data_IF_903809755259
#
_entry.id   IF_903809755259
#
_cell.length_a   1.000
_cell.length_b   1.000
_cell.length_c   1.000
_cell.angle_alpha   90.00
_cell.angle_beta   90.00
_cell.angle_gamma   90.00
#
_symmetry.space_group_name_H-M   'P 1'
#
loop_
_entity.id
_entity.type
_entity.pdbx_description
1 polymer ?
#
# COMPACT_ATOMS: atom_id res chain seq x y z
N UNK A 1 32.40 -69.28 9.04
CA UNK A 1 31.10 -69.02 8.34
C UNK A 1 29.87 -68.94 9.26
N UNK A 2 29.63 -67.88 8.25
CA UNK A 2 28.23 -66.38 7.83
C UNK A 2 28.52 -65.48 9.20
N UNK A 3 27.60 -64.63 9.08
CA UNK A 3 27.00 -63.95 7.77
C UNK A 3 27.91 -62.09 7.94
N UNK A 4 27.85 -61.13 7.20
CA UNK A 4 28.06 -59.50 6.84
C UNK A 4 26.36 -59.52 7.23
N UNK A 5 26.14 -58.12 7.98
CA UNK A 5 25.45 -57.61 7.95
C UNK A 5 24.80 -56.32 6.96
N UNK A 6 24.15 -56.29 6.16
CA UNK A 6 24.04 -55.41 4.92
C UNK A 6 22.76 -54.21 5.44
N UNK A 7 23.56 -52.98 4.80
CA UNK A 7 22.70 -51.80 5.41
C UNK A 7 21.76 -51.31 4.72
N UNK A 8 20.40 -51.56 4.90
CA UNK A 8 19.13 -51.03 4.31
C UNK A 8 19.61 -49.41 4.40
N UNK A 9 19.30 -49.16 2.95
CA UNK A 9 19.55 -47.53 2.67
C UNK A 9 18.09 -47.49 2.78
N UNK A 10 17.49 -46.76 3.82
CA UNK A 10 15.68 -46.36 3.94
C UNK A 10 16.02 -45.02 2.73
N UNK A 11 15.24 -44.94 1.33
CA UNK A 11 14.86 -43.74 1.45
C UNK A 11 13.45 -42.93 1.62
N UNK A 12 13.95 -41.69 2.48
CA UNK A 12 12.67 -40.67 2.66
C UNK A 12 12.18 -40.44 1.71
N UNK A 13 11.14 -40.42 1.40
CA UNK A 13 10.03 -38.99 0.84
C UNK A 13 10.46 -37.96 0.83
N UNK A 14 11.08 -37.85 -0.94
CA UNK A 14 10.74 -35.81 -0.51
C UNK A 14 9.67 -35.26 -0.97
N UNK A 15 8.80 -34.95 0.58
CA UNK A 15 7.69 -34.01 0.41
C UNK A 15 7.77 -32.94 -0.14
N UNK A 16 7.23 -32.40 -1.64
CA UNK A 16 7.51 -31.36 -2.21
C UNK A 16 6.43 -30.56 -1.39
N UNK A 17 6.63 -29.80 -0.85
CA UNK A 17 6.32 -28.37 0.22
C UNK A 17 6.04 -27.07 -1.13
N UNK A 18 4.74 -27.17 -2.00
CA UNK A 18 4.68 -26.05 -2.53
C UNK A 18 4.34 -25.10 -1.62
N UNK A 19 5.29 -24.32 -0.99
CA UNK A 19 4.52 -23.07 -0.64
C UNK A 19 3.96 -21.76 -1.54
N UNK A 20 2.65 -22.05 -1.43
CA UNK A 20 1.98 -20.50 -1.68
C UNK A 20 2.36 -19.26 -0.73
N UNK A 21 3.60 -18.92 -1.28
CA UNK A 21 3.67 -17.78 -0.74
C UNK A 21 2.66 -16.59 -1.09
N UNK A 22 1.83 -16.43 0.39
CA UNK A 22 1.01 -15.48 0.32
C UNK A 22 1.60 -14.04 0.56
N UNK A 23 1.43 -13.30 0.34
CA UNK A 23 1.74 -12.15 0.64
C UNK A 23 1.72 -11.46 2.01
N UNK A 24 3.23 -11.27 2.82
CA UNK A 24 3.16 -11.03 4.44
C UNK A 24 2.82 -9.60 4.24
N UNK A 25 1.96 -9.43 5.10
CA UNK A 25 1.05 -8.48 5.09
C UNK A 25 2.27 -7.28 5.75
N UNK A 26 1.82 -6.11 5.06
CA UNK A 26 2.70 -4.76 5.44
C UNK A 26 1.95 -4.56 7.08
N UNK A 27 2.63 -4.61 7.92
CA UNK A 27 2.66 -4.65 9.56
C UNK A 27 1.42 -3.16 9.84
N UNK A 28 0.71 -2.69 10.34
CA UNK A 28 -0.14 -1.41 10.51
C UNK A 28 0.93 -0.87 11.34
N UNK A 29 1.10 0.44 10.56
CA UNK A 29 1.71 1.63 11.17
C UNK A 29 1.00 2.18 12.40
N UNK A 30 1.44 1.88 13.41
CA UNK A 30 0.60 2.21 15.00
C UNK A 30 0.47 3.60 14.65
N UNK A 31 -0.96 4.20 15.90
CA UNK A 31 -0.64 5.60 15.47
C UNK A 31 0.73 6.50 16.64
N UNK A 32 1.31 7.53 15.49
CA UNK A 32 2.06 8.34 16.12
C UNK A 32 1.71 9.54 16.61
N UNK A 33 2.27 10.04 18.00
CA UNK A 33 1.74 11.14 18.46
C UNK A 33 1.21 12.50 17.91
N UNK A 34 0.00 13.14 18.02
CA UNK A 34 -0.82 14.36 17.71
C UNK A 34 0.21 15.08 16.69
N UNK A 35 0.14 15.67 15.25
CA UNK A 35 1.24 16.81 15.54
C UNK A 35 0.87 18.10 15.51
N UNK A 36 1.75 18.82 15.79
CA UNK A 36 1.32 19.89 16.57
C UNK A 36 0.30 20.93 15.76
N UNK A 37 -0.67 21.62 15.69
CA UNK A 37 -1.64 22.64 14.91
C UNK A 37 -0.38 23.69 15.53
N UNK A 38 0.12 24.13 14.36
CA UNK A 38 0.93 25.58 14.47
C UNK A 38 -0.22 25.85 13.04
N UNK A 39 -1.12 26.81 13.60
CA UNK A 39 -1.59 27.78 12.31
C UNK A 39 -0.77 28.78 11.77
N UNK A 40 -0.45 28.76 10.43
CA UNK A 40 0.72 29.28 9.62
C UNK A 40 -0.30 30.24 8.68
N UNK A 41 0.24 31.92 8.57
CA UNK A 41 -0.63 32.75 7.68
C UNK A 41 -0.90 32.23 6.34
N UNK A 42 -1.65 32.65 5.64
CA UNK A 42 -2.52 32.76 4.38
C UNK A 42 -1.28 33.07 3.34
N UNK A 43 -0.63 32.06 2.67
CA UNK A 43 0.01 32.25 1.60
C UNK A 43 -0.80 32.78 0.56
N UNK A 44 -0.41 33.36 -0.46
CA UNK A 44 -0.95 33.13 -1.81
C UNK A 44 -1.10 31.73 -2.49
N UNK A 45 -2.19 31.91 -2.70
CA UNK A 45 -2.62 29.83 -3.70
C UNK A 45 -1.38 30.22 -4.18
N UNK A 46 -0.76 28.72 -4.53
CA UNK A 46 0.68 28.45 -5.12
C UNK A 46 -0.31 27.88 -6.05
N UNK A 47 0.48 27.34 -7.11
CA UNK A 47 0.61 26.69 -8.38
C UNK A 47 0.20 25.33 -8.75
N UNK A 48 -0.36 24.79 -8.13
CA UNK A 48 -0.66 22.98 -8.49
C UNK A 48 0.37 22.67 -9.29
N UNK A 49 1.09 21.58 -8.41
CA UNK A 49 2.39 20.55 -8.54
C UNK A 49 1.60 19.66 -9.63
N UNK A 50 2.82 19.79 -10.95
CA UNK A 50 1.94 18.97 -11.88
C UNK A 50 2.26 17.45 -11.09
N UNK A 51 1.52 16.15 -11.67
CA UNK A 51 2.53 15.04 -11.38
C UNK A 51 3.57 14.65 -12.54
N UNK A 52 4.94 14.19 -12.05
CA UNK A 52 5.30 13.86 -12.78
C UNK A 52 5.31 12.42 -13.48
N UNK A 53 5.83 12.30 -15.09
CA UNK A 53 5.58 10.88 -15.90
C UNK A 53 5.80 9.74 -14.96
N UNK A 54 5.62 8.76 -15.23
CA UNK A 54 6.06 7.34 -14.95
C UNK A 54 7.46 6.79 -15.86
N UNK A 55 8.11 6.19 -16.06
CA UNK A 55 8.91 5.87 -16.85
C UNK A 55 8.85 4.10 -16.59
N UNK A 56 8.86 3.35 -17.53
CA UNK A 56 8.12 2.10 -17.11
C UNK A 56 9.99 1.13 -18.20
N UNK A 57 10.07 0.28 -17.35
CA UNK A 57 10.72 -0.64 -18.16
C UNK A 57 10.40 -2.40 -18.22
N UNK A 58 10.55 -2.78 -19.02
CA UNK A 58 10.17 -4.39 -19.24
C UNK A 58 11.75 -5.17 -19.76
N UNK A 59 11.93 -6.51 -19.41
CA UNK A 59 12.87 -6.75 -19.70
C UNK A 59 12.71 -7.36 -20.93
N UNK A 60 11.52 -8.01 -21.28
CA UNK A 60 11.24 -8.57 -22.49
C UNK A 60 10.62 -7.86 -23.74
N UNK A 61 10.79 -6.04 -23.14
CA UNK A 61 10.33 -5.35 -24.41
C UNK A 61 11.39 -4.43 -24.21
N UNK A 62 11.89 -4.54 -23.29
CA UNK A 62 13.36 -3.23 -23.57
C UNK A 62 14.59 -3.53 -23.41
N UNK A 63 15.01 -5.17 -22.85
CA UNK A 63 16.23 -5.44 -23.26
C UNK A 63 17.15 -4.72 -21.89
N UNK A 64 18.20 -5.00 -21.75
CA UNK A 64 19.29 -4.51 -20.93
C UNK A 64 20.64 -5.03 -21.18
N UNK A 65 21.47 -4.17 -20.88
CA UNK A 65 21.50 -3.44 -20.02
C UNK A 65 20.73 -1.82 -20.92
N UNK A 66 20.05 -1.00 -20.14
CA UNK A 66 19.11 0.52 -20.61
C UNK A 66 19.22 1.64 -19.69
N UNK A 67 19.39 2.37 -20.14
CA UNK A 67 19.50 3.60 -18.81
C UNK A 67 18.40 5.26 -19.57
N UNK A 68 18.06 5.42 -18.50
CA UNK A 68 17.19 6.86 -18.74
C UNK A 68 17.52 7.47 -17.80
N UNK A 69 16.53 8.61 -17.93
CA UNK A 69 16.74 10.04 -17.34
C UNK A 69 15.48 10.38 -16.70
N UNK A 70 15.46 10.34 -15.61
CA UNK A 70 14.69 11.17 -14.11
C UNK A 70 14.76 11.57 -13.40
N UNK A 71 14.69 13.14 -13.94
CA UNK A 71 15.08 14.39 -12.85
C UNK A 71 16.58 14.21 -12.82
N UNK A 72 17.19 14.45 -11.74
CA UNK A 72 18.73 14.27 -11.60
C UNK A 72 19.34 12.80 -11.77
N UNK A 73 18.81 12.08 -11.69
CA UNK A 73 19.32 11.12 -11.47
C UNK A 73 19.40 10.15 -13.19
N UNK A 74 20.43 9.51 -12.86
CA UNK A 74 20.68 8.55 -14.66
C UNK A 74 20.18 6.59 -13.98
N UNK A 75 18.81 6.35 -14.18
CA UNK A 75 18.94 5.20 -14.08
C UNK A 75 18.97 3.91 -15.05
N UNK A 76 19.83 2.92 -14.67
CA UNK A 76 20.18 1.67 -15.51
C UNK A 76 19.42 0.31 -15.18
N UNK A 77 18.84 0.11 -15.88
CA UNK A 77 18.14 -1.49 -15.60
C UNK A 77 19.06 -2.62 -16.29
N UNK A 78 18.90 -3.59 -15.80
CA UNK A 78 19.10 -4.62 -16.22
C UNK A 78 18.64 -5.29 -15.49
N UNK A 79 18.30 -7.07 -16.43
CA UNK A 79 17.60 -8.13 -15.53
C UNK A 79 19.03 -8.78 -14.21
N UNK A 80 18.15 -9.23 -13.59
CA UNK A 80 18.92 -9.87 -12.41
C UNK A 80 18.39 -11.58 -12.03
N UNK A 81 19.26 -12.64 -12.04
CA UNK A 81 18.81 -13.63 -11.50
C UNK A 81 18.76 -13.83 -9.79
N UNK A 82 17.55 -14.63 -9.20
CA UNK A 82 16.78 -14.57 -8.16
C UNK A 82 16.59 -16.32 -7.76
N UNK A 83 16.37 -15.92 -6.56
CA UNK A 83 15.44 -17.30 -6.16
C UNK A 83 14.35 -17.65 -6.54
N UNK A 84 13.43 -16.60 -6.98
CA UNK A 84 12.29 -16.46 -7.49
C UNK A 84 12.20 -16.09 -8.92
N UNK A 85 13.14 -16.51 -9.73
CA UNK A 85 13.08 -16.05 -10.89
C UNK A 85 14.18 -14.70 -11.49
N UNK A 86 13.59 -14.52 -12.68
CA UNK A 86 13.82 -12.55 -13.10
C UNK A 86 13.66 -11.65 -11.86
N UNK A 87 14.44 -10.53 -11.42
CA UNK A 87 14.13 -9.51 -10.84
C UNK A 87 14.62 -8.40 -11.18
N UNK A 88 14.30 -6.83 -11.77
CA UNK A 88 15.60 -5.75 -11.67
C UNK A 88 16.16 -5.49 -10.95
N UNK A 89 17.06 -5.06 -12.05
CA UNK A 89 17.75 -4.42 -11.32
C UNK A 89 18.50 -2.76 -11.68
N UNK A 90 18.31 -2.36 -10.37
CA UNK A 90 18.76 -0.79 -10.71
C UNK A 90 20.00 -0.33 -10.95
N UNK A 91 20.96 0.41 -11.48
CA UNK A 91 22.16 1.08 -10.96
C UNK A 91 21.88 2.28 -11.11
N UNK A 92 21.37 3.45 -10.08
CA UNK A 92 21.17 4.38 -9.98
C UNK A 92 22.03 5.20 -9.77
N UNK A 93 22.36 6.58 -10.64
CA UNK A 93 23.43 8.10 -10.44
C UNK A 93 22.79 8.89 -10.29
N UNK A 94 23.37 9.94 -9.70
CA UNK A 94 23.45 11.43 -10.17
C UNK A 94 24.44 12.44 -10.79
N UNK A 95 25.33 11.43 -11.14
CA UNK A 95 26.67 11.66 -11.73
C UNK A 95 27.66 12.18 -10.40
N UNK A 96 27.30 12.31 -9.38
CA UNK A 96 28.49 12.29 -8.08
C UNK A 96 28.67 10.97 -7.55
N UNK A 97 29.76 10.63 -7.60
CA UNK A 97 30.29 9.41 -7.11
C UNK A 97 29.72 7.98 -7.72
N UNK A 98 29.85 7.39 -6.33
CA UNK A 98 29.41 5.73 -6.84
C UNK A 98 27.99 5.48 -7.20
N UNK A 99 27.31 4.78 -8.14
CA UNK A 99 26.22 4.68 -8.27
C UNK A 99 25.52 3.78 -7.48
N UNK A 100 24.15 4.32 -6.70
CA UNK A 100 23.80 2.66 -5.76
C UNK A 100 23.18 1.50 -6.79
N UNK A 101 23.62 1.13 -6.46
CA UNK A 101 23.14 -1.28 -6.81
C UNK A 101 21.66 -1.13 -6.11
N UNK A 102 20.18 -1.39 -6.66
CA UNK A 102 19.18 -1.26 -6.01
C UNK A 102 18.59 -2.84 -6.78
N UNK A 103 18.90 -3.85 -6.27
CA UNK A 103 17.87 -4.89 -6.18
C UNK A 103 16.20 -4.74 -6.48
N UNK A 104 15.70 -5.34 -7.44
CA UNK A 104 14.56 -4.70 -6.86
C UNK A 104 13.66 -5.92 -6.64
N UNK A 105 12.39 -5.73 -5.81
CA UNK A 105 11.82 -6.63 -4.86
C UNK A 105 10.95 -7.87 -6.42
N UNK A 106 10.63 -9.37 -5.51
CA UNK A 106 9.70 -10.48 -6.42
C UNK A 106 10.65 -11.07 -7.64
N UNK A 107 9.92 -12.27 -7.94
CA UNK A 107 10.53 -12.24 -9.23
C UNK A 107 10.08 -13.26 -10.22
N UNK A 108 9.99 -13.16 -11.39
CA UNK A 108 9.09 -13.70 -12.30
C UNK A 108 9.93 -15.02 -13.23
N UNK A 109 9.16 -15.83 -13.67
CA UNK A 109 10.37 -16.85 -14.51
C UNK A 109 10.23 -16.32 -15.83
N UNK A 110 9.92 -15.12 -16.44
CA UNK A 110 9.56 -14.74 -17.81
C UNK A 110 9.99 -13.42 -17.80
N UNK A 111 10.06 -12.42 -16.72
CA UNK A 111 10.64 -10.97 -17.06
C UNK A 111 11.27 -10.57 -16.03
N UNK A 112 11.12 -9.46 -15.77
CA UNK A 112 11.45 -8.08 -15.20
C UNK A 112 10.69 -7.31 -15.04
N UNK A 113 10.29 -6.23 -14.14
CA UNK A 113 9.74 -4.89 -14.57
C UNK A 113 9.83 -3.98 -13.43
N UNK A 114 10.18 -2.56 -13.83
CA UNK A 114 10.35 -2.06 -12.84
C UNK A 114 9.55 -0.32 -13.26
N UNK A 115 9.24 0.18 -12.59
CA UNK A 115 9.06 1.80 -13.15
C UNK A 115 8.83 2.51 -11.80
N UNK A 116 9.79 3.78 -12.23
CA UNK A 116 10.32 4.83 -11.75
C UNK A 116 10.19 6.27 -12.00
N UNK A 117 9.60 7.77 -11.19
CA UNK A 117 9.64 8.75 -10.98
C UNK A 117 10.54 9.85 -10.25
N UNK A 118 10.98 10.64 -11.05
CA UNK A 118 11.52 11.33 -10.05
C UNK A 118 10.63 12.58 -9.43
N UNK A 119 10.54 13.11 -8.52
CA UNK A 119 10.15 14.40 -8.24
C UNK A 119 10.24 14.75 -6.36
N UNK A 120 10.22 15.95 -6.23
CA UNK A 120 10.78 16.48 -4.54
C UNK A 120 9.46 15.93 -3.82
N UNK A 121 8.97 15.20 -3.49
CA UNK A 121 8.58 13.94 -2.07
C UNK A 121 8.61 14.70 -0.93
N UNK A 122 9.75 14.56 -0.13
CA UNK A 122 10.14 14.46 1.04
C UNK A 122 9.91 16.01 1.63
N UNK A 123 9.22 15.98 2.68
CA UNK A 123 9.03 17.23 3.35
C UNK A 123 9.96 17.77 4.07
N UNK A 124 11.51 16.77 4.36
CA UNK A 124 12.08 17.08 5.11
C UNK A 124 13.63 16.97 4.09
N UNK A 125 13.54 16.64 2.97
CA UNK A 125 15.05 16.38 2.06
C UNK A 125 14.51 17.72 1.04
N UNK A 126 16.14 18.18 0.63
CA UNK A 126 15.97 18.99 -0.18
C UNK A 126 16.23 18.63 -1.88
N UNK A 127 15.62 18.92 -2.88
CA UNK A 127 15.97 18.35 -3.85
C UNK A 127 14.82 17.10 -4.50
N UNK A 128 15.10 16.38 -5.57
CA UNK A 128 13.98 15.42 -5.82
C UNK A 128 14.66 14.03 -5.94
N UNK A 129 13.44 13.72 -5.31
CA UNK A 129 13.56 11.63 -4.85
C UNK A 129 13.38 10.79 -6.23
N UNK A 130 13.68 9.87 -6.00
CA UNK A 130 13.56 8.57 -7.27
C UNK A 130 12.65 8.02 -6.23
N UNK A 131 11.14 7.68 -6.59
CA UNK A 131 10.28 6.73 -6.43
C UNK A 131 10.42 5.60 -7.23
N UNK A 132 10.48 4.63 -6.69
CA UNK A 132 10.63 3.09 -7.23
C UNK A 132 9.70 2.32 -7.41
N UNK A 133 9.23 1.12 -8.00
CA UNK A 133 8.26 0.43 -7.61
C UNK A 133 8.48 -0.42 -8.90
N UNK A 134 8.65 -1.95 -8.40
CA UNK A 134 8.79 -2.68 -9.27
C UNK A 134 8.10 -4.13 -8.67
N UNK A 135 7.78 -4.79 -10.36
CA UNK A 135 6.59 -5.30 -9.39
C UNK A 135 6.69 -6.69 -9.37
N UNK A 136 5.87 -7.53 -8.57
CA UNK A 136 6.56 -9.08 -7.84
C UNK A 136 6.05 -9.42 -7.76
N UNK A 137 5.12 -9.80 -8.89
CA UNK A 137 4.26 -10.65 -9.64
C UNK A 137 3.09 -11.68 -8.88
N UNK A 138 2.76 -11.16 -7.78
CA UNK A 138 1.64 -11.28 -6.84
C UNK A 138 0.14 -11.65 -7.43
N UNK A 139 -0.78 -12.19 -7.48
CA UNK A 139 -1.85 -12.97 -7.57
C UNK A 139 -2.50 -11.73 -8.19
N UNK A 140 -2.20 -10.10 -7.17
CA UNK A 140 -2.91 -9.35 -7.40
C UNK A 140 -2.16 -8.00 -8.11
N UNK A 141 -1.79 -7.99 -8.97
CA UNK A 141 -0.31 -7.19 -9.19
C UNK A 141 0.15 -6.39 -8.28
N UNK A 142 0.83 -7.16 -7.65
CA UNK A 142 1.33 -6.08 -6.12
C UNK A 142 2.89 -5.86 -6.24
N UNK A 143 3.45 -4.43 -6.13
CA UNK A 143 4.26 -3.83 -6.47
C UNK A 143 5.10 -3.38 -5.10
N UNK A 144 5.95 -3.68 -4.92
CA UNK A 144 7.17 -3.10 -4.10
C UNK A 144 7.64 -1.64 -4.20
N UNK A 145 7.61 -0.96 -3.66
CA UNK A 145 7.57 0.31 -3.82
C UNK A 145 9.05 1.07 -2.70
N UNK A 146 10.02 2.07 -3.39
CA UNK A 146 10.99 2.38 -2.57
C UNK A 146 11.34 3.35 -3.08
N UNK A 147 11.53 4.88 -2.08
CA UNK A 147 12.29 5.90 -2.45
C UNK A 147 13.82 5.77 -2.16
N UNK A 148 14.75 6.13 -3.00
CA UNK A 148 15.84 6.50 -3.18
C UNK A 148 15.89 8.12 -3.32
N UNK A 149 16.64 8.90 -2.28
CA UNK A 149 17.23 10.21 -2.12
C UNK A 149 18.67 10.10 -1.80
N UNK A 150 19.43 11.13 -2.37
CA UNK A 150 20.88 11.78 -1.70
C UNK A 150 20.56 12.61 -0.54
N UNK A 151 21.38 12.28 0.28
CA UNK A 151 21.39 12.92 1.83
C UNK A 151 23.05 12.98 1.92
N UNK A 152 23.26 14.31 2.15
CA UNK A 152 24.15 14.92 2.62
C UNK A 152 24.53 14.91 3.96
N UNK A 153 25.64 14.27 4.36
CA UNK A 153 26.15 14.00 5.71
C UNK A 153 27.59 14.57 6.35
N UNK A 154 27.72 14.38 6.99
CA UNK A 154 29.71 14.97 7.43
C UNK A 154 30.11 14.17 6.90
N UNK A 155 30.00 12.93 6.25
CA UNK A 155 30.51 11.87 5.58
C UNK A 155 30.66 12.19 4.62
N UNK A 156 29.98 13.29 3.74
CA UNK A 156 30.14 13.74 2.56
C UNK A 156 28.54 12.92 2.15
N UNK A 157 28.03 12.95 0.95
CA UNK A 157 26.52 12.38 -0.09
C UNK A 157 26.76 10.94 0.20
N UNK A 158 25.59 10.61 0.44
CA UNK A 158 25.12 9.16 0.79
C UNK A 158 23.95 8.84 0.06
N UNK A 159 23.77 7.58 -0.36
CA UNK A 159 22.38 7.26 -0.92
C UNK A 159 21.66 6.42 0.22
N UNK A 160 20.26 6.79 0.38
CA UNK A 160 19.64 6.36 1.10
C UNK A 160 18.51 5.72 0.58
N UNK A 161 17.79 4.60 0.62
CA UNK A 161 16.80 3.63 0.34
C UNK A 161 16.03 3.50 1.32
N UNK A 162 14.34 4.19 1.16
CA UNK A 162 13.13 3.56 2.18
C UNK A 162 12.74 2.50 1.31
N UNK A 163 11.90 1.39 2.26
CA UNK A 163 11.33 0.48 1.68
C UNK A 163 9.89 1.25 2.53
N UNK A 164 8.97 1.42 1.32
CA UNK A 164 8.05 2.30 1.71
C UNK A 164 6.56 0.74 1.34
N UNK A 165 6.88 -0.22 1.31
CA UNK A 165 6.34 -1.62 1.61
C UNK A 165 5.72 -2.05 0.23
N UNK A 166 4.70 -3.12 0.21
CA UNK A 166 3.87 -3.29 -0.93
C UNK A 166 2.51 -2.81 -1.02
N UNK A 167 2.21 -2.58 -2.05
CA UNK A 167 1.09 -2.26 -2.93
C UNK A 167 0.42 -3.24 -3.36
N UNK A 168 -0.91 -4.03 -3.27
CA UNK A 168 -2.07 -4.50 -4.40
C UNK A 168 -2.44 -3.17 -5.48
N UNK A 169 -2.57 -4.11 -6.56
CA UNK A 169 -2.87 -3.07 -7.70
C UNK A 169 -3.95 -1.94 -7.55
N UNK A 170 -4.80 -2.35 -6.84
CA UNK A 170 -5.86 -1.69 -6.18
C UNK A 170 -4.95 -0.59 -5.36
N UNK A 171 -5.93 0.84 -5.78
CA UNK A 171 -5.05 1.87 -5.20
C UNK A 171 -3.58 2.50 -4.49
N UNK A 172 -2.94 1.71 -5.56
CA UNK A 172 -1.59 1.81 -5.79
C UNK A 172 -1.14 3.90 -5.62
N UNK A 173 -0.08 3.63 -4.68
CA UNK A 173 0.36 5.17 -4.39
C UNK A 173 0.76 6.00 -5.75
N UNK A 174 0.61 6.91 -5.82
CA UNK A 174 1.01 8.17 -7.21
C UNK A 174 1.08 9.37 -6.73
N UNK A 175 2.22 9.85 -6.82
CA UNK A 175 2.55 11.46 -6.72
C UNK A 175 1.26 12.76 -7.35
N UNK A 176 0.66 13.02 -6.45
CA UNK A 176 -0.03 14.18 -6.96
C UNK A 176 -0.06 15.22 -5.56
N UNK A 177 -0.70 16.60 -6.29
CA UNK A 177 -0.61 17.40 -5.30
C UNK A 177 -2.19 17.52 -4.96
N UNK A 178 -2.26 16.74 -3.92
CA UNK A 178 -3.87 16.77 -3.71
C UNK A 178 -4.92 17.66 -3.07
N UNK A 179 -3.89 18.97 -2.34
CA UNK A 179 -4.62 19.77 -1.57
C UNK A 179 -4.73 20.94 -2.22
N UNK A 180 -3.45 21.16 -3.31
CA UNK A 180 -3.60 22.13 -4.31
C UNK A 180 -2.34 23.32 -3.82
N UNK A 181 -1.59 22.96 -2.59
CA UNK A 181 -0.49 23.85 -1.98
C UNK A 181 0.54 23.42 -2.39
N UNK A 182 0.76 22.65 -4.08
CA UNK A 182 1.97 23.13 -4.51
C UNK A 182 3.29 22.04 -4.03
N UNK A 183 3.09 21.43 -3.74
CA UNK A 183 4.02 20.11 -3.34
C UNK A 183 3.26 18.57 -3.59
N UNK A 184 3.44 17.97 -3.28
CA UNK A 184 2.97 16.36 -4.04
C UNK A 184 3.41 15.59 -2.65
N UNK A 185 1.80 15.08 -2.54
CA UNK A 185 1.93 14.37 -1.83
C UNK A 185 1.68 12.65 -2.56
N UNK A 186 1.60 11.48 -1.79
CA UNK A 186 1.24 10.41 -2.59
C UNK A 186 0.00 10.21 -2.29
N UNK A 187 -0.95 9.83 -3.46
CA UNK A 187 -2.18 9.82 -3.17
C UNK A 187 -2.88 8.31 -3.71
N UNK A 188 -3.66 7.16 -2.86
CA UNK A 188 -3.45 5.82 -3.18
C UNK A 188 -4.76 5.53 -2.46
N UNK A 189 -5.15 4.25 -1.94
CA UNK A 189 -5.91 3.55 -1.64
C UNK A 189 -5.59 2.92 -0.16
N UNK A 190 -6.18 2.97 0.66
CA UNK A 190 -6.53 2.24 2.26
C UNK A 190 -6.31 0.29 1.48
N UNK A 191 -5.16 0.01 1.47
CA UNK A 191 -5.14 -1.57 1.45
C UNK A 191 -5.92 -2.10 2.80
N UNK A 192 -6.14 -1.77 4.19
CA UNK A 192 -6.69 -2.57 4.91
C UNK A 192 -7.95 -2.93 4.62
N UNK A 193 -8.85 -2.12 3.79
CA UNK A 193 -9.95 -2.05 3.36
C UNK A 193 -9.75 -3.35 2.51
N UNK A 194 -8.59 -4.40 1.74
CA UNK A 194 -9.16 -5.61 1.07
C UNK A 194 -8.82 -6.14 1.81
N UNK A 195 -9.89 -7.79 1.56
CA UNK A 195 -9.95 -8.79 2.28
C UNK A 195 -10.59 -8.10 3.61
N UNK A 196 -11.24 -7.21 4.17
CA UNK A 196 -11.76 -6.97 5.59
C UNK A 196 -13.23 -7.81 5.36
N UNK A 197 -14.14 -7.61 4.39
CA UNK A 197 -15.03 -8.04 4.82
C UNK A 197 -15.49 -9.03 3.58
N UNK A 198 -14.88 -8.95 2.50
CA UNK A 198 -15.11 -9.99 0.95
C UNK A 198 -14.14 -10.37 0.18
N UNK A 199 -13.68 -11.06 -0.53
CA UNK A 199 -12.62 -11.32 -0.81
C UNK A 199 -12.10 -10.18 -2.14
N UNK A 200 -11.02 -10.12 -2.45
CA UNK A 200 -9.89 -8.86 -3.32
C UNK A 200 -11.34 -8.47 -4.14
N UNK A 201 -11.45 -9.39 -5.02
CA UNK A 201 -12.71 -9.14 -6.21
C UNK A 201 -13.50 -8.14 -5.71
N UNK A 202 -14.45 -8.33 -4.53
CA UNK A 202 -15.37 -8.05 -4.19
C UNK A 202 -14.77 -6.38 -3.39
N UNK A 203 -13.82 -6.64 -3.00
CA UNK A 203 -13.35 -5.07 -2.24
C UNK A 203 -13.18 -3.96 -2.78
N UNK A 204 -13.15 -2.97 -2.07
CA UNK A 204 -12.69 -1.52 -3.14
C UNK A 204 -12.08 -1.22 -1.48
N UNK A 205 -11.03 0.06 -2.02
CA UNK A 205 -10.22 1.01 -0.82
C UNK A 205 -10.66 2.43 -1.24
N UNK A 206 -10.39 3.28 0.44
CA UNK A 206 -11.37 4.44 0.25
C UNK A 206 -9.83 5.40 0.02
N UNK A 207 -9.84 6.76 -0.89
CA UNK A 207 -8.40 7.31 -0.43
C UNK A 207 -7.63 7.57 0.50
N UNK A 208 -6.14 7.14 -0.14
CA UNK A 208 -5.51 7.30 1.46
C UNK A 208 -4.35 7.97 0.98
N UNK A 209 -4.27 9.42 1.33
CA UNK A 209 -3.10 10.57 1.43
C UNK A 209 -1.63 10.24 2.81
N UNK A 210 -0.68 10.43 1.80
CA UNK A 210 0.11 9.88 2.41
C UNK A 210 1.19 11.32 1.99
N UNK A 211 1.93 12.13 3.23
CA UNK A 211 2.87 12.86 3.31
C UNK A 211 4.12 11.91 3.22
N UNK A 212 5.25 12.07 2.74
CA UNK A 212 6.66 11.37 2.64
C UNK A 212 7.33 12.59 3.79
N UNK A 213 7.95 12.01 5.57
CA UNK A 213 8.73 13.04 5.89
C UNK A 213 9.66 12.13 6.57
N UNK A 214 11.10 12.40 6.29
CA UNK A 214 12.44 11.81 6.65
C UNK A 214 12.42 10.27 6.03
N UNK A 215 12.08 10.08 4.89
CA UNK A 215 11.82 8.99 4.46
C UNK A 215 11.05 7.92 4.52
N UNK A 216 9.87 8.46 5.35
CA UNK A 216 8.48 7.80 6.34
C UNK A 216 7.32 8.24 5.22
N UNK A 217 6.31 7.23 5.02
CA UNK A 217 4.78 7.52 4.66
C UNK A 217 4.25 7.88 5.77
N UNK A 218 3.66 9.23 6.08
CA UNK A 218 2.76 9.55 7.10
C UNK A 218 1.27 9.74 6.41
N UNK A 219 0.53 8.66 6.99
CA UNK A 219 -1.03 8.86 6.40
C UNK A 219 -1.44 10.25 6.83
N UNK A 220 -2.20 11.25 6.75
CA UNK A 220 -2.30 12.24 6.37
C UNK A 220 -3.91 12.93 5.79
N UNK A 221 -4.71 11.38 5.57
CA UNK A 221 -6.07 11.44 5.43
C UNK A 221 -6.81 12.10 6.20
N UNK A 222 -7.07 12.23 7.18
CA UNK A 222 -7.62 12.79 8.25
C UNK A 222 -7.85 14.22 8.09
N UNK A 223 -6.73 14.82 7.47
CA UNK A 223 -6.35 16.37 7.75
C UNK A 223 -7.38 16.98 6.89
N UNK A 224 -7.83 17.86 7.62
CA UNK A 224 -9.13 18.37 6.51
C UNK A 224 -8.62 19.02 4.95
N UNK A 225 -7.77 19.32 4.88
CA UNK A 225 -7.18 19.96 3.54
C UNK A 225 -7.60 19.01 2.57
N UNK A 226 -7.36 17.48 2.89
CA UNK A 226 -7.68 16.25 1.85
C UNK A 226 -9.27 16.24 2.00
N UNK A 227 -9.82 17.11 2.31
CA UNK A 227 -11.65 16.84 2.24
C UNK A 227 -11.55 16.52 1.03
N UNK A 228 -11.62 17.58 -0.31
CA UNK A 228 -11.51 17.24 -1.52
C UNK A 228 -11.76 15.65 -2.12
N UNK A 229 -10.35 15.15 -1.86
CA UNK A 229 -10.22 13.84 -2.51
C UNK A 229 -11.32 12.71 -1.79
N UNK A 230 -11.85 12.90 -1.24
CA UNK A 230 -12.79 11.97 -0.26
C UNK A 230 -14.25 12.34 -1.45
N UNK A 231 -14.23 13.64 -1.30
CA UNK A 231 -15.41 14.17 -2.06
C UNK A 231 -15.23 13.95 -3.84
N UNK A 232 -14.28 13.66 -4.19
CA UNK A 232 -14.32 13.40 -5.28
C UNK A 232 -14.27 11.81 -5.86
N UNK A 233 -14.16 10.82 -4.25
CA UNK A 233 -14.17 9.50 -4.36
C UNK A 233 -15.56 9.32 -4.34
N UNK A 234 -16.14 10.01 -3.15
CA UNK A 234 -17.19 9.55 -3.27
C UNK A 234 -18.41 8.84 -3.97
N UNK A 235 -18.38 9.49 -5.06
CA UNK A 235 -20.01 9.27 -6.43
C UNK A 235 -19.14 7.87 -6.48
N UNK A 236 -17.76 7.73 -7.04
CA UNK A 236 -17.40 6.45 -7.53
C UNK A 236 -17.57 5.43 -6.28
N UNK A 237 -17.20 5.20 -5.13
CA UNK A 237 -17.43 4.44 -4.46
C UNK A 237 -19.25 4.43 -3.49
N UNK A 238 -19.77 5.52 -3.87
CA UNK A 238 -21.61 5.19 -3.54
C UNK A 238 -21.97 4.02 -4.83
N UNK A 239 -21.89 4.43 -6.02
CA UNK A 239 -22.01 3.81 -7.23
C UNK A 239 -21.50 2.31 -7.20
N UNK A 240 -20.19 2.01 -7.11
CA UNK A 240 -19.71 0.40 -6.74
C UNK A 240 -20.41 -0.25 -5.65
N UNK A 241 -21.02 0.78 -4.51
CA UNK A 241 -21.62 0.11 -3.38
C UNK A 241 -22.59 -0.44 -3.54
N UNK A 242 -23.99 0.77 -4.34
CA UNK A 242 -25.16 0.21 -5.01
C UNK A 242 -25.19 -1.01 -6.23
N UNK A 243 -24.05 -0.96 -7.01
CA UNK A 243 -24.09 -1.88 -8.25
C UNK A 243 -23.84 -3.39 -7.52
N UNK A 244 -22.82 -3.41 -7.02
CA UNK A 244 -22.04 -4.89 -6.02
C UNK A 244 -23.14 -5.08 -5.05
N UNK A 245 -23.48 -4.31 -4.56
CA UNK A 245 -23.80 -4.62 -2.62
C UNK A 245 -23.53 -5.65 -2.12
N UNK A 246 -21.78 -5.58 -2.06
CA UNK A 246 -20.64 -6.94 -1.34
C UNK A 246 -20.23 -5.33 -0.28
N UNK A 247 -20.34 -6.46 0.93
CA UNK A 247 -19.67 -5.66 2.32
C UNK A 247 -18.42 -5.24 1.90
N UNK A 248 -17.09 -5.96 1.51
CA UNK A 248 -16.08 -5.38 0.62
C UNK A 248 -16.45 -3.53 0.25
N UNK A 249 -16.95 -3.69 -1.07
CA UNK A 249 -17.48 -2.54 -1.84
C UNK A 249 -18.07 -1.22 -0.73
N UNK A 250 -19.05 -1.58 -0.06
CA UNK A 250 -19.64 -1.09 0.68
C UNK A 250 -18.87 -0.18 2.31
N UNK A 251 -17.75 -1.20 2.56
CA UNK A 251 -17.10 -0.75 3.90
C UNK A 251 -16.08 0.68 3.15
N UNK A 252 -15.66 0.30 1.81
CA UNK A 252 -15.14 1.66 1.48
C UNK A 252 -15.61 2.32 1.51
N UNK A 253 -17.22 2.61 0.79
CA UNK A 253 -18.06 3.58 0.33
C UNK A 253 -18.15 4.53 2.34
N UNK A 254 -18.35 3.50 3.15
CA UNK A 254 -18.87 3.78 4.26
C UNK A 254 -17.41 4.67 4.65
N UNK A 255 -16.14 4.35 4.77
CA UNK A 255 -15.15 4.71 5.10
C UNK A 255 -14.80 6.11 4.45
N UNK A 256 -15.10 6.38 3.16
CA UNK A 256 -15.28 7.95 2.50
C UNK A 256 -16.19 8.33 3.12
N UNK A 257 -17.43 8.14 3.63
CA UNK A 257 -18.30 8.93 4.02
C UNK A 257 -17.85 9.39 5.09
N UNK A 258 -17.36 8.74 6.24
CA UNK A 258 -16.75 8.85 7.46
C UNK A 258 -16.05 9.85 7.38
N UNK A 259 -15.15 10.03 6.44
CA UNK A 259 -13.83 11.01 6.46
C UNK A 259 -14.39 12.68 6.27
N UNK A 260 -16.01 12.53 5.41
CA UNK A 260 -16.76 13.41 4.80
C UNK A 260 -18.12 13.99 6.02
N UNK A 261 -17.49 13.03 7.53
CA UNK A 261 -18.53 13.57 8.63
C UNK A 261 -20.21 13.75 7.83
N UNK A 262 -19.79 12.32 6.70
CA UNK A 262 -21.56 12.14 6.39
C UNK A 262 -22.18 10.54 6.48
N UNK A 263 -21.45 9.79 7.15
CA UNK A 263 -21.34 8.41 7.59
C UNK A 263 -23.14 7.96 7.36
N UNK A 264 -24.21 8.83 7.93
CA UNK A 264 -25.56 8.49 8.26
C UNK A 264 -26.51 8.19 6.54
N UNK A 265 -25.39 9.43 5.93
CA UNK A 265 -26.31 8.63 4.15
C UNK A 265 -25.42 8.04 3.99
N UNK A 266 -24.35 6.65 3.89
CA UNK A 266 -24.21 5.89 3.66
C UNK A 266 -25.01 4.04 3.83
N UNK A 267 -25.42 4.49 5.09
CA UNK A 267 -26.20 3.48 6.23
C UNK A 267 -27.40 2.69 5.06
N UNK A 268 -28.19 3.66 4.55
CA UNK A 268 -29.24 2.52 3.35
C UNK A 268 -28.65 1.26 2.63
N UNK A 269 -27.28 1.93 2.09
CA UNK A 269 -26.98 0.84 1.01
C UNK A 269 -25.94 0.17 1.56
N UNK A 270 -25.39 0.44 2.98
CA UNK A 270 -24.42 -0.72 3.91
C UNK A 270 -25.51 -1.81 4.45
N UNK A 271 -26.62 -1.57 4.81
CA UNK A 271 -27.58 -2.23 5.40
C UNK A 271 -28.19 -3.23 4.14
N UNK A 272 -28.09 -2.40 2.88
CA UNK A 272 -28.63 -3.18 2.08
C UNK A 272 -27.30 -4.10 1.56
N UNK A 273 -26.49 -4.19 1.33
CA UNK A 273 -25.21 -5.49 1.51
C UNK A 273 -25.33 -5.83 3.01
N UNK A 274 -26.12 -6.03 3.98
CA UNK A 274 -25.85 -7.03 4.98
C UNK A 274 -26.06 -8.44 4.70
N UNK A 275 -24.31 -9.08 5.22
CA UNK A 275 -24.51 -11.07 4.51
C UNK A 275 -25.19 -11.61 5.74
N UNK A 276 -25.89 -10.64 7.08
CA UNK A 276 -26.76 -11.36 8.19
C UNK A 276 -28.16 -12.53 7.54
N UNK A 277 -28.61 -12.02 6.39
CA UNK A 277 -29.66 -12.68 5.45
C UNK A 277 -29.31 -14.06 5.21
N UNK A 278 -28.06 -14.27 4.96
CA UNK A 278 -27.80 -15.10 3.75
C UNK A 278 -26.23 -16.14 4.42
N UNK A 279 -25.83 -15.37 6.10
CA UNK A 279 -24.97 -16.38 6.56
C UNK A 279 -24.98 -15.58 7.80
N UNK A 280 -25.25 -17.12 9.22
CA UNK A 280 -25.18 -16.31 10.44
C UNK A 280 -23.71 -16.23 11.37
N UNK A 281 -22.67 -16.88 10.05
CA UNK A 281 -21.39 -16.46 10.52
C UNK A 281 -20.55 -14.82 10.64
N UNK A 282 -21.47 -14.37 9.95
CA UNK A 282 -21.47 -12.86 9.77
C UNK A 282 -21.44 -11.96 10.73
N UNK A 283 -22.27 -12.44 11.85
CA UNK A 283 -22.46 -12.04 13.11
C UNK A 283 -21.17 -12.12 14.27
N UNK A 284 -20.01 -12.89 13.77
CA UNK A 284 -19.30 -12.51 14.66
C UNK A 284 -17.88 -11.48 13.61
N UNK A 285 -17.03 -11.28 14.53
CA UNK A 285 -15.52 -10.58 14.50
C UNK A 285 -14.67 -11.19 15.04
N UNK A 286 -13.25 -10.82 14.65
CA UNK A 286 -11.99 -11.04 15.11
C UNK A 286 -11.71 -10.07 16.41
N UNK A 287 -11.73 -10.70 17.02
CA UNK A 287 -10.95 -9.68 18.13
C UNK A 287 -9.02 -8.61 17.53
N UNK A 288 -9.47 -7.51 17.29
CA UNK A 288 -8.03 -6.77 16.92
C UNK A 288 -8.36 -6.91 15.51
N UNK A 289 -9.71 -6.20 14.62
CA UNK A 289 -9.93 -6.34 13.65
C UNK A 289 -9.14 -7.22 12.36
N UNK A 290 -8.70 -8.45 12.34
CA UNK A 290 -7.91 -9.29 11.82
C UNK A 290 -9.24 -9.91 11.11
N UNK A 291 -8.53 -10.50 9.49
CA UNK A 291 -9.29 -10.97 8.56
C UNK A 291 -9.66 -12.79 8.75
N UNK A 292 -8.85 -13.33 9.90
CA UNK A 292 -8.73 -14.21 10.22
C UNK A 292 -8.68 -14.90 11.67
N UNK A 293 -9.92 -15.38 12.20
CA UNK A 293 -9.40 -15.82 13.27
C UNK A 293 -9.01 -17.20 13.69
N UNK A 294 -8.62 -17.17 14.65
CA UNK A 294 -8.74 -18.55 15.77
C UNK A 294 -9.82 -18.55 16.90
N UNK A 295 -10.22 -19.81 16.59
CA UNK A 295 -11.48 -20.08 17.55
C UNK A 295 -12.04 -19.44 18.90
N UNK A 296 -10.68 -19.12 19.33
CA UNK A 296 -10.64 -18.46 20.67
C UNK A 296 -10.61 -16.94 20.99
N UNK A 297 -11.07 -16.16 19.54
CA UNK A 297 -10.68 -14.35 19.47
C UNK A 297 -12.27 -14.22 18.61
N UNK A 298 -13.31 -14.87 18.56
CA UNK A 298 -14.51 -14.30 17.99
C UNK A 298 -15.35 -13.80 18.61
N UNK A 299 -15.75 -12.46 18.93
CA UNK A 299 -16.36 -11.82 19.36
C UNK A 299 -18.06 -11.26 18.75
N UNK A 300 -19.08 -11.92 19.29
CA UNK A 300 -20.28 -11.51 18.80
C UNK A 300 -20.30 -10.27 18.56
N UNK A 301 -20.99 -9.45 17.47
CA UNK A 301 -21.45 -8.45 16.79
C UNK A 301 -23.11 -8.43 16.30
N UNK A 302 -23.29 -6.84 17.41
CA UNK A 302 -24.81 -6.71 17.26
C UNK A 302 -25.71 -7.11 15.73
N UNK A 303 -25.27 -6.52 14.70
CA UNK A 303 -25.13 -6.54 13.44
C UNK A 303 -23.83 -6.23 12.88
N UNK A 304 -24.02 -6.38 11.21
CA UNK A 304 -23.33 -5.79 10.36
C UNK A 304 -23.06 -4.09 10.62
N UNK A 305 -23.57 -3.62 10.61
CA UNK A 305 -23.89 -1.84 11.00
C UNK A 305 -22.65 -1.88 12.26
N UNK A 306 -22.87 -2.30 13.42
CA UNK A 306 -21.19 -2.33 14.30
C UNK A 306 -20.28 -3.25 14.16
N UNK A 307 -20.03 -3.96 13.19
CA UNK A 307 -19.00 -4.47 12.76
C UNK A 307 -18.14 -3.55 11.61
N UNK A 308 -18.73 -2.41 10.85
CA UNK A 308 -18.46 -1.48 9.73
C UNK A 308 -17.97 -0.56 11.09
N UNK A 309 -18.92 0.13 11.88
CA UNK A 309 -18.41 1.25 12.92
C UNK A 309 -17.02 0.56 13.96
N UNK A 310 -16.94 -0.58 14.26
CA UNK A 310 -15.55 -0.66 15.03
C UNK A 310 -14.77 -0.56 14.10
N UNK A 311 -14.80 -1.24 12.70
CA UNK A 311 -13.59 -1.09 11.94
C UNK A 311 -13.41 -0.16 11.83
N UNK A 312 -13.98 1.00 11.55
CA UNK A 312 -13.82 2.02 11.10
C UNK A 312 -13.27 3.09 12.70
N UNK A 313 -13.49 3.16 13.94
CA UNK A 313 -12.81 3.00 14.70
C UNK A 313 -11.57 2.85 15.28
N UNK A 314 -11.70 1.27 14.47
CA UNK A 314 -9.98 0.86 15.00
C UNK A 314 -9.38 1.26 13.64
N UNK A 315 -9.63 1.87 12.94
CA UNK A 315 -8.54 2.64 11.47
C UNK A 315 -8.44 3.98 11.82
N UNK A 316 -9.36 5.09 12.62
CA UNK A 316 -9.40 6.00 12.81
C UNK A 316 -10.16 6.79 11.65
N UNK A 317 -11.02 6.07 11.32
CA UNK A 317 -12.23 6.69 10.32
C UNK A 317 -13.17 7.48 11.24
N UNK A 318 -13.78 6.78 12.40
CA UNK A 318 -14.09 7.48 13.21
C UNK A 318 -13.31 8.07 14.91
N UNK A 319 -14.02 8.74 15.10
CA UNK A 319 -13.70 8.53 17.01
C UNK A 319 -13.54 7.29 17.34
N UNK A 320 -12.64 7.22 18.67
CA UNK A 320 -13.07 6.01 19.77
C UNK A 320 -14.54 6.50 20.55
N UNK A 321 -15.86 5.84 19.89
CA UNK A 321 -16.72 5.91 21.41
C UNK A 321 -16.12 5.61 22.29
N UNK A 322 -16.51 6.67 23.72
CA UNK A 322 -16.18 6.83 25.20
C UNK A 322 -17.13 5.45 25.17
N UNK A 323 -16.62 4.07 26.21
CA UNK A 323 -17.04 3.16 26.61
C UNK A 323 -17.93 3.77 27.69
N UNK A 324 -19.50 3.71 26.94
CA UNK A 324 -20.03 3.79 28.13
C UNK A 324 -20.13 2.26 29.39
N UNK A 325 -19.30 3.01 30.17
CA UNK A 325 -19.42 1.74 31.59
C UNK A 325 -20.69 1.63 32.23
#
# INVERSE_FOLDING_TARGET
MKPRAAALIAAAPIALAFALSACERAKPLGPDPAAPNTATASQAPATPARPPAWIEWRADKDGGPRSYQAGPFTVTLTKQASEAGLRPHLAISDGKGAPLNLPGSGGSMTTAQAEFTAAALDRQSEGQQLLVRTYTYGAHCCFAYQLVERQETSRGAQWIVHDLGQFDGAGMPTPKDVDGDGRLELLGGDQRFLYAFAAYAFSAVPPQVWELVGGKLVDVSAAPRYRPAFEADAPSAGALCAERREPGSCLAYAATMARLGRLSEAWPLIDAADPGAKDPSAAMECWGGRTLCLDDREIPVASFRDKVERFLEHLDYLPAQEAVR
#
